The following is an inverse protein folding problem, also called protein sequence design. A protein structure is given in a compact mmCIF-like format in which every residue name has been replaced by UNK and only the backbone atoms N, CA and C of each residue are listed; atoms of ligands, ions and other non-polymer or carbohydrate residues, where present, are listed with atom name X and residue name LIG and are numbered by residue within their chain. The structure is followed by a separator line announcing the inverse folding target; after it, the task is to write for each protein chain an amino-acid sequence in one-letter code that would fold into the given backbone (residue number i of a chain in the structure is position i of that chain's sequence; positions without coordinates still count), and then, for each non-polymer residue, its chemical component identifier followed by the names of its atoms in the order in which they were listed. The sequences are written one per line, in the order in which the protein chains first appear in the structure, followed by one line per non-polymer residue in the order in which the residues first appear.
data_IF_026902180627
#
_entry.id   IF_026902180627
#
_cell.length_a   1.000
_cell.length_b   1.000
_cell.length_c   1.000
_cell.angle_alpha   90.00
_cell.angle_beta   90.00
_cell.angle_gamma   90.00
#
_symmetry.space_group_name_H-M   'P 1'
#
loop_
_entity.id
_entity.type
_entity.pdbx_description
1 polymer ?
#
# COMPACT_ATOMS: atom_id res chain seq x y z
N UNK A 1 -15.36 -10.85 29.26
CA UNK A 1 -14.47 -10.86 28.05
C UNK A 1 -15.36 -10.30 26.62
N UNK A 2 -15.52 -9.22 26.71
CA UNK A 2 -16.40 -8.75 25.45
C UNK A 2 -15.60 -8.63 23.96
N UNK A 3 -16.19 -9.79 23.22
CA UNK A 3 -15.27 -9.57 21.66
C UNK A 3 -15.39 -8.20 20.87
N UNK A 4 -14.31 -7.57 20.47
CA UNK A 4 -14.29 -6.34 20.24
C UNK A 4 -14.65 -6.81 18.76
N UNK A 5 -15.48 -7.81 18.00
CA UNK A 5 -15.46 -7.86 16.49
C UNK A 5 -16.64 -9.37 16.84
N UNK A 6 -17.85 -8.56 15.71
CA UNK A 6 -18.63 -10.07 15.54
C UNK A 6 -17.43 -11.13 15.13
N UNK A 7 -18.35 -12.44 14.93
CA UNK A 7 -17.30 -13.51 14.72
C UNK A 7 -17.46 -14.02 13.29
N UNK A 8 -18.40 -13.15 12.52
CA UNK A 8 -18.74 -13.01 10.83
C UNK A 8 -17.95 -11.91 10.28
N UNK A 9 -17.38 -10.98 10.90
CA UNK A 9 -16.87 -10.08 10.46
C UNK A 9 -15.62 -10.10 10.06
N UNK A 10 -14.35 -11.07 9.95
CA UNK A 10 -13.27 -11.72 8.93
C UNK A 10 -13.79 -12.30 7.56
N UNK A 11 -15.37 -12.66 7.78
CA UNK A 11 -15.35 -13.57 6.68
C UNK A 11 -16.21 -13.22 6.02
N UNK A 12 -17.15 -11.90 6.00
CA UNK A 12 -17.39 -10.89 5.39
C UNK A 12 -16.57 -9.66 4.70
N UNK A 13 -15.47 -9.68 5.31
CA UNK A 13 -14.22 -8.76 4.86
C UNK A 13 -13.48 -9.32 3.51
N UNK A 14 -13.42 -10.33 4.02
CA UNK A 14 -12.24 -11.36 3.18
C UNK A 14 -13.29 -11.60 1.58
N UNK A 15 -14.50 -11.87 2.00
CA UNK A 15 -15.24 -12.44 0.93
C UNK A 15 -15.56 -11.26 -0.13
N UNK A 16 -15.85 -9.85 0.28
CA UNK A 16 -15.98 -8.61 0.23
C UNK A 16 -14.54 -8.33 -0.66
N UNK A 17 -13.80 -8.35 -0.36
CA UNK A 17 -12.36 -8.12 -0.46
C UNK A 17 -12.04 -8.85 -1.74
N UNK A 18 -12.29 -10.42 -1.40
CA UNK A 18 -11.92 -11.19 -2.80
C UNK A 18 -12.58 -10.89 -4.10
N UNK A 19 -13.54 -10.26 -3.50
CA UNK A 19 -14.96 -10.03 -4.84
C UNK A 19 -14.34 -8.77 -5.55
N UNK A 20 -13.82 -7.81 -4.97
CA UNK A 20 -13.61 -6.85 -5.15
C UNK A 20 -12.28 -6.69 -6.22
N UNK A 21 -10.92 -7.82 -5.76
CA UNK A 21 -9.83 -8.31 -6.15
C UNK A 21 -9.95 -8.95 -7.61
N UNK A 22 -10.73 -9.82 -7.66
CA UNK A 22 -11.41 -10.38 -8.95
C UNK A 22 -11.71 -9.17 -9.51
N UNK A 23 -12.63 -8.21 -9.82
CA UNK A 23 -13.16 -7.27 -10.41
C UNK A 23 -12.08 -6.34 -10.89
N UNK A 24 -11.69 -6.14 -9.69
CA UNK A 24 -10.22 -4.79 -10.28
C UNK A 24 -9.08 -5.81 -11.07
N UNK A 25 -9.00 -6.59 -11.15
CA UNK A 25 -7.58 -7.12 -11.66
C UNK A 25 -8.35 -7.29 -13.07
N UNK A 26 -9.52 -7.64 -13.24
CA UNK A 26 -10.11 -8.40 -14.67
C UNK A 26 -10.24 -6.14 -15.38
N UNK A 27 -10.63 -5.68 -14.59
CA UNK A 27 -11.05 -3.97 -15.06
C UNK A 27 -9.86 -3.94 -15.42
N UNK A 28 -8.31 -3.70 -14.41
CA UNK A 28 -6.97 -3.31 -14.78
C UNK A 28 -6.38 -4.27 -16.23
N UNK A 29 -6.84 -5.36 -16.42
CA UNK A 29 -6.54 -6.27 -17.25
C UNK A 29 -7.35 -5.46 -18.91
N UNK A 30 -8.39 -4.95 -18.95
CA UNK A 30 -9.16 -4.90 -19.95
C UNK A 30 -8.88 -3.52 -20.14
N UNK A 31 -8.31 -2.10 -19.12
CA UNK A 31 -8.30 -0.97 -19.43
C UNK A 31 -7.05 -0.70 -19.74
N UNK A 32 -6.63 -0.59 -21.30
CA UNK A 32 -5.46 0.00 -21.62
C UNK A 32 -4.84 0.97 -20.92
N UNK A 33 -5.78 2.20 -20.36
CA UNK A 33 -5.23 3.15 -19.71
C UNK A 33 -4.16 2.97 -18.12
N UNK A 34 -4.11 1.44 -17.74
CA UNK A 34 -3.55 1.02 -16.91
C UNK A 34 -1.65 0.52 -17.26
N UNK A 35 -1.75 -0.10 -18.50
CA UNK A 35 -0.44 -0.79 -18.81
C UNK A 35 0.27 0.52 -18.92
N UNK A 36 -0.30 1.78 -19.34
CA UNK A 36 0.83 2.60 -19.31
C UNK A 36 1.51 3.16 -18.02
N UNK A 37 1.37 2.65 -16.87
CA UNK A 37 1.54 3.16 -15.83
C UNK A 37 2.95 2.15 -15.44
N UNK A 38 3.97 2.99 -14.95
CA UNK A 38 4.88 2.24 -14.16
C UNK A 38 5.39 2.42 -12.99
N UNK A 39 4.43 3.06 -12.14
CA UNK A 39 4.89 2.72 -10.77
C UNK A 39 3.58 2.41 -10.28
N UNK A 40 3.52 1.67 -8.82
CA UNK A 40 2.78 1.61 -7.89
C UNK A 40 1.53 2.94 -7.34
N UNK A 41 2.60 3.71 -7.86
CA UNK A 41 1.81 5.08 -7.10
C UNK A 41 0.73 5.69 -8.33
N UNK A 42 1.02 5.66 -9.55
CA UNK A 42 0.73 5.74 -10.50
C UNK A 42 -0.74 5.44 -11.06
N UNK A 43 -1.05 4.33 -10.55
CA UNK A 43 -2.25 2.72 -10.43
C UNK A 43 -2.60 3.45 -9.10
N UNK A 44 -2.51 4.05 -8.48
CA UNK A 44 -3.15 5.08 -7.27
C UNK A 44 -4.03 5.75 -7.91
N UNK A 45 -3.09 6.73 -8.32
CA UNK A 45 -3.51 7.91 -8.79
C UNK A 45 -4.55 7.54 -10.00
N UNK A 46 -4.65 6.61 -10.72
CA UNK A 46 -5.50 6.48 -12.03
C UNK A 46 -6.90 5.50 -11.14
N UNK A 47 -6.86 4.76 -10.14
CA UNK A 47 -8.01 4.40 -9.03
C UNK A 47 -8.86 5.71 -8.29
N UNK A 48 -8.22 6.88 -8.51
CA UNK A 48 -9.12 8.19 -8.01
C UNK A 48 -9.55 8.66 -9.34
N UNK A 49 -9.01 8.95 -10.11
CA UNK A 49 -8.96 9.80 -11.17
C UNK A 49 -10.51 9.10 -12.42
N UNK A 50 -10.31 7.81 -12.29
CA UNK A 50 -11.57 6.68 -12.93
C UNK A 50 -12.79 6.94 -12.00
N UNK A 51 -13.02 7.21 -10.27
CA UNK A 51 -13.53 7.19 -9.48
C UNK A 51 -13.55 5.42 -8.99
N UNK A 52 -13.03 4.87 -9.77
CA UNK A 52 -12.88 3.27 -9.06
C UNK A 52 -12.66 2.78 -7.70
N UNK A 53 -11.69 3.96 -7.11
CA UNK A 53 -11.70 3.71 -5.67
C UNK A 53 -12.59 3.91 -4.47
N UNK A 54 -13.88 4.45 -5.46
CA UNK A 54 -15.41 4.18 -3.99
C UNK A 54 -15.58 2.32 -4.48
N UNK A 55 -15.76 2.26 -6.04
CA UNK A 55 -16.34 0.58 -6.67
C UNK A 55 -15.31 -0.18 -5.34
N UNK A 56 -14.14 0.00 -5.48
CA UNK A 56 -12.92 -1.14 -4.52
C UNK A 56 -12.64 -0.50 -3.96
N UNK A 57 -13.25 0.20 -2.95
CA UNK A 57 -12.92 0.64 -1.64
C UNK A 57 -11.89 -0.08 -0.50
N UNK A 58 -12.40 -1.47 -0.43
CA UNK A 58 -11.42 -2.66 0.07
C UNK A 58 -9.84 -2.66 -0.55
N UNK A 59 -9.61 -2.73 -1.85
CA UNK A 59 -8.39 -2.86 -2.82
C UNK A 59 -7.88 -0.93 -2.58
N UNK A 60 -8.35 0.05 -2.74
CA UNK A 60 -7.60 1.22 -2.48
C UNK A 60 -7.56 1.06 -1.24
N UNK A 61 -7.80 0.71 0.04
CA UNK A 61 -7.35 0.40 1.34
C UNK A 61 -6.00 0.13 1.22
N UNK A 62 -5.90 -1.18 0.96
CA UNK A 62 -5.00 -2.24 0.18
C UNK A 62 -3.58 -1.28 -0.28
N UNK A 63 -3.75 -1.25 -1.29
CA UNK A 63 -3.05 -0.40 -1.96
C UNK A 63 -2.16 1.00 -1.32
N UNK A 64 -3.27 1.59 -0.36
CA UNK A 64 -2.30 3.24 0.11
C UNK A 64 -2.00 2.38 1.77
N UNK A 65 -2.65 1.42 2.28
CA UNK A 65 -1.61 0.72 3.61
C UNK A 65 -0.54 0.20 2.78
N UNK A 66 0.12 -0.15 1.34
CA UNK A 66 0.86 -0.65 0.75
C UNK A 66 2.17 0.20 0.24
N UNK A 67 1.39 1.29 0.19
CA UNK A 67 2.09 3.04 -0.43
C UNK A 67 3.22 3.40 1.01
N UNK A 68 2.05 3.62 2.05
CA UNK A 68 2.18 4.00 3.38
C UNK A 68 3.95 3.24 3.96
N UNK A 69 3.54 1.81 4.14
CA UNK A 69 4.54 1.09 4.42
C UNK A 69 5.71 0.77 3.93
N UNK A 70 5.55 1.05 2.47
CA UNK A 70 6.51 1.32 1.31
C UNK A 70 7.45 2.33 1.80
N UNK A 71 6.88 3.57 2.09
CA UNK A 71 7.56 5.39 2.76
C UNK A 71 7.97 4.90 3.79
N UNK A 72 7.19 4.31 4.81
CA UNK A 72 7.62 4.14 6.43
C UNK A 72 9.65 3.21 6.20
N UNK A 73 9.17 2.24 5.78
CA UNK A 73 10.71 1.31 5.84
C UNK A 73 11.38 1.35 5.08
N UNK A 74 11.34 2.37 3.78
CA UNK A 74 12.54 3.26 3.51
C UNK A 74 12.74 4.81 4.39
N UNK A 75 12.27 4.91 4.79
CA UNK A 75 12.24 5.90 5.65
C UNK A 75 13.55 5.52 7.01
N UNK A 76 12.97 4.37 7.85
CA UNK A 76 13.72 3.56 8.92
C UNK A 76 14.79 2.99 7.98
N UNK A 77 14.94 2.64 6.84
CA UNK A 77 15.95 1.70 6.10
C UNK A 77 17.35 3.39 6.38
N UNK A 78 16.67 4.63 5.40
CA UNK A 78 17.77 5.32 5.45
C UNK A 78 18.18 5.98 6.61
N UNK A 79 17.12 5.95 7.78
CA UNK A 79 18.33 6.44 9.26
C UNK A 79 19.27 5.30 9.49
N UNK A 80 18.91 4.15 9.20
CA UNK A 80 19.53 3.15 9.84
C UNK A 80 21.25 2.71 9.06
N UNK A 81 20.62 3.22 7.97
CA UNK A 81 21.81 3.30 6.76
C UNK A 81 22.85 4.41 6.80
N UNK A 82 22.43 5.67 7.45
CA UNK A 82 22.75 7.05 7.85
C UNK A 82 23.27 6.61 9.44
N UNK A 83 23.47 5.70 10.32
CA UNK A 83 23.69 5.73 11.47
C UNK A 83 24.89 4.51 11.15
N UNK A 84 24.87 3.17 10.37
CA UNK A 84 25.90 3.04 9.95
C UNK A 84 26.94 3.35 9.26
N UNK A 85 26.62 4.34 8.60
CA UNK A 85 28.12 5.33 8.23
C UNK A 85 28.49 6.45 8.94
N UNK A 86 27.69 7.05 10.23
CA UNK A 86 28.15 7.31 11.00
C UNK A 86 29.37 6.46 11.88
N UNK A 87 28.49 5.28 12.03
CA UNK A 87 29.35 4.15 13.38
C UNK A 87 30.65 3.84 12.47
N UNK A 88 30.63 3.64 11.52
CA UNK A 88 31.33 3.40 10.71
C UNK A 88 32.67 4.02 9.84
N UNK A 89 32.78 5.09 9.77
CA UNK A 89 33.37 5.99 9.41
C UNK A 89 34.10 7.08 10.29
N UNK A 90 34.22 6.43 12.04
CA UNK A 90 34.67 7.24 12.96
C UNK A 90 34.75 8.36 13.60
N UNK A 91 32.99 8.44 14.09
CA UNK A 91 32.13 9.31 14.45
C UNK A 91 32.61 10.92 14.18
N UNK A 92 31.93 12.17 14.11
CA UNK A 92 32.59 13.28 14.40
C UNK A 92 33.41 13.80 15.43
N UNK A 93 34.63 13.56 14.99
CA UNK A 93 35.41 14.49 16.54
C UNK A 93 34.95 15.53 16.02
N UNK A 94 33.88 15.68 17.22
CA UNK A 94 33.89 16.79 17.76
C UNK A 94 35.18 17.69 18.72
N UNK A 95 36.08 18.54 18.27
CA UNK A 95 37.13 18.98 18.67
C UNK A 95 36.58 20.47 19.74
#
# INVERSE_FOLDING_TARGET
MTKLYPTNFLDEVESSLRNQLANYIEDVRDESSFEKLKGFGDRCKQLVATGKHMTYGAVFRLVKFALILSVATASVERVLSTMKIYLQDGGPMIK
#
